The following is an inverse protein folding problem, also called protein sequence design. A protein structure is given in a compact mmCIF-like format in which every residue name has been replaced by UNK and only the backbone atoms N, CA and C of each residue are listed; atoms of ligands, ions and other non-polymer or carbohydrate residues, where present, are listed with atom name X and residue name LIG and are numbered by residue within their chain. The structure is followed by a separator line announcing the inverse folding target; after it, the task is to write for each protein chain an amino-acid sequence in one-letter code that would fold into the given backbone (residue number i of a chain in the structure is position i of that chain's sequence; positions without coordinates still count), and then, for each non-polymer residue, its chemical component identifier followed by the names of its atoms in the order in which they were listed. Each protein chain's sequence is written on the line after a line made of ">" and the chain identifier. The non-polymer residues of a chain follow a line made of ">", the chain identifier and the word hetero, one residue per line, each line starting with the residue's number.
data_IF_225983935740
#
_entry.id   IF_225983935740
#
_cell.length_a   1.000
_cell.length_b   1.000
_cell.length_c   1.000
_cell.angle_alpha   90.00
_cell.angle_beta   90.00
_cell.angle_gamma   90.00
#
_symmetry.space_group_name_H-M   'P 1'
#
loop_
_entity.id
_entity.type
_entity.pdbx_description
1 polymer ?
#
# COMPACT_ATOMS: atom_id res chain seq x y z
N UNK A 1 -0.42 6.21 16.57
CA UNK A 1 0.36 5.42 15.74
C UNK A 1 1.59 4.32 16.13
N UNK A 2 2.26 4.94 16.95
CA UNK A 2 3.30 4.04 17.16
C UNK A 2 3.14 2.68 18.15
N UNK A 3 1.88 2.88 19.01
CA UNK A 3 1.08 1.52 19.49
C UNK A 3 0.58 0.61 18.86
N UNK A 4 0.26 1.43 17.27
CA UNK A 4 -0.97 0.38 16.08
C UNK A 4 0.33 0.04 16.13
N UNK A 5 1.62 0.21 15.71
CA UNK A 5 3.29 -0.67 14.84
C UNK A 5 3.25 -1.51 15.97
N UNK A 6 3.20 -1.08 17.82
CA UNK A 6 3.29 -2.64 18.48
C UNK A 6 2.37 -3.84 18.16
N UNK A 7 1.07 -3.56 17.55
CA UNK A 7 0.20 -4.39 17.82
C UNK A 7 -0.05 -5.24 16.39
N UNK A 8 0.84 -4.23 15.51
CA UNK A 8 1.13 -4.70 14.38
C UNK A 8 2.26 -5.39 13.59
N UNK A 9 3.06 -5.58 14.70
CA UNK A 9 4.61 -6.16 14.53
C UNK A 9 4.32 -7.45 14.40
N UNK A 10 3.70 -8.16 14.12
CA UNK A 10 3.44 -9.38 13.49
C UNK A 10 3.72 -9.47 11.83
N UNK A 11 2.93 -8.38 10.91
CA UNK A 11 3.12 -8.28 9.41
C UNK A 11 4.91 -7.93 9.58
N UNK A 12 4.87 -8.99 7.99
CA UNK A 12 6.02 -8.66 7.09
C UNK A 12 6.27 -7.50 6.95
N UNK A 13 5.88 -6.20 6.74
CA UNK A 13 5.98 -5.15 6.28
C UNK A 13 4.98 -3.88 6.77
N UNK A 14 5.00 -2.92 6.06
CA UNK A 14 4.07 -1.92 6.79
C UNK A 14 4.02 -0.55 5.18
N UNK A 15 2.60 -0.22 4.75
CA UNK A 15 2.83 0.54 3.93
C UNK A 15 2.42 1.95 4.79
N UNK A 16 2.90 2.80 4.43
CA UNK A 16 2.77 4.38 4.85
C UNK A 16 2.48 5.43 4.00
N UNK A 17 0.33 5.62 4.01
CA UNK A 17 -0.05 6.70 3.13
C UNK A 17 0.76 8.33 3.20
N UNK A 18 0.99 8.90 1.71
CA UNK A 18 1.13 10.18 1.81
C UNK A 18 -0.12 11.16 1.78
N UNK A 19 -0.78 11.64 2.62
CA UNK A 19 -1.58 12.99 3.00
C UNK A 19 -2.85 11.99 2.24
N UNK A 20 -3.44 11.58 2.79
CA UNK A 20 -4.43 10.52 2.82
C UNK A 20 -5.90 11.56 2.44
N UNK A 21 -6.54 11.19 1.62
CA UNK A 21 -7.52 11.78 0.67
C UNK A 21 -7.14 13.47 0.45
N UNK A 22 -5.87 13.36 0.51
CA UNK A 22 -5.68 14.83 0.25
C UNK A 22 -5.20 16.20 1.53
N UNK A 23 -5.61 15.60 2.66
CA UNK A 23 -5.73 15.99 4.23
C UNK A 23 -4.28 15.96 4.70
N UNK A 24 -3.72 17.40 5.29
CA UNK A 24 -2.48 17.20 5.87
C UNK A 24 -2.04 16.14 6.83
N UNK A 25 -0.59 15.32 6.54
CA UNK A 25 -1.02 14.24 7.40
C UNK A 25 0.91 14.46 7.95
N UNK A 26 1.44 13.73 8.66
CA UNK A 26 3.20 13.79 9.41
C UNK A 26 4.06 13.12 8.02
N UNK A 27 4.88 13.35 7.58
CA UNK A 27 5.54 13.27 6.17
C UNK A 27 5.51 12.26 6.68
N UNK A 28 5.76 10.76 5.29
CA UNK A 28 5.99 9.25 5.42
C UNK A 28 7.35 9.03 6.29
N UNK A 29 8.15 9.63 5.46
CA UNK A 29 9.68 9.30 5.47
C UNK A 29 9.92 9.30 7.00
N UNK A 30 9.10 10.65 7.63
CA UNK A 30 9.80 11.04 9.48
C UNK A 30 8.91 9.38 10.45
N UNK A 31 7.62 9.00 9.68
CA UNK A 31 6.92 7.93 9.94
C UNK A 31 7.67 6.72 10.13
N UNK A 32 8.11 6.49 8.66
CA UNK A 32 9.43 5.77 8.42
C UNK A 32 10.34 5.36 8.94
N UNK A 33 11.02 6.58 9.10
CA UNK A 33 12.19 6.53 10.32
C UNK A 33 11.70 6.10 11.88
N UNK A 34 10.73 6.46 12.45
CA UNK A 34 10.39 6.03 13.60
C UNK A 34 10.12 4.46 13.37
N UNK A 35 9.49 3.61 12.76
CA UNK A 35 9.20 2.58 13.09
C UNK A 35 10.56 1.90 12.50
N UNK A 36 11.26 2.08 11.96
CA UNK A 36 13.05 1.80 11.33
C UNK A 36 13.73 1.20 12.59
N UNK A 37 13.62 2.35 13.55
CA UNK A 37 14.27 2.59 15.09
C UNK A 37 13.50 2.08 15.81
N UNK A 38 12.16 1.45 16.04
CA UNK A 38 11.40 1.16 16.48
C UNK A 38 11.46 -0.71 16.46
N UNK A 39 11.40 -0.89 15.41
CA UNK A 39 11.16 -2.39 14.49
C UNK A 39 12.21 -3.18 14.97
N UNK A 40 12.32 -4.53 16.25
CA UNK A 40 13.44 -5.10 16.49
C UNK A 40 13.85 -6.06 14.85
N UNK A 41 13.14 -6.25 14.21
CA UNK A 41 13.49 -7.23 12.99
C UNK A 41 13.15 -6.45 11.52
N UNK A 42 14.10 -6.66 10.54
CA UNK A 42 13.95 -5.89 9.39
C UNK A 42 12.66 -5.89 8.64
N UNK A 43 11.78 -5.16 8.92
CA UNK A 43 10.04 -5.22 8.02
C UNK A 43 10.84 -4.07 6.29
N UNK A 44 9.92 -4.36 5.39
CA UNK A 44 9.17 -4.19 4.50
C UNK A 44 8.85 -2.71 4.39
N UNK A 45 9.47 -1.47 4.47
CA UNK A 45 8.79 -0.38 4.34
C UNK A 45 8.43 0.23 3.14
N UNK A 46 7.27 0.54 2.95
CA UNK A 46 6.72 0.95 1.65
C UNK A 46 6.22 2.74 1.67
N UNK A 47 7.25 3.50 1.36
CA UNK A 47 6.67 5.29 1.45
C UNK A 47 5.84 5.58 0.13
N UNK A 48 4.64 6.00 0.60
CA UNK A 48 4.07 6.55 -0.64
C UNK A 48 4.24 7.88 -0.95
N UNK A 49 4.47 8.38 -2.09
CA UNK A 49 5.17 10.21 -2.63
C UNK A 49 3.64 10.23 -3.21
N UNK A 50 2.87 11.25 -3.22
CA UNK A 50 2.16 11.88 -3.84
C UNK A 50 3.22 12.56 -5.07
N UNK A 51 2.23 12.91 -5.93
CA UNK A 51 3.24 13.71 -7.05
C UNK A 51 2.37 14.87 -7.58
N UNK A 52 1.32 15.23 -6.85
CA UNK A 52 0.37 16.57 -7.19
C UNK A 52 1.55 17.70 -6.24
N UNK A 53 2.09 17.37 -5.45
CA UNK A 53 2.70 18.29 -4.46
C UNK A 53 3.59 18.70 -4.51
N UNK A 54 4.59 18.03 -5.31
CA UNK A 54 6.14 18.09 -5.57
C UNK A 54 6.48 18.14 -6.92
N UNK A 55 7.48 19.02 -7.20
CA UNK A 55 8.34 19.29 -7.76
C UNK A 55 9.83 18.18 -8.43
N UNK A 56 10.29 18.74 -9.63
CA UNK A 56 11.57 16.99 -9.70
C UNK A 56 12.38 17.08 -8.45
N UNK A 57 12.67 18.39 -7.97
CA UNK A 57 13.92 18.50 -7.05
C UNK A 57 13.47 17.99 -5.73
N UNK A 58 12.14 17.94 -5.54
CA UNK A 58 11.36 16.97 -4.01
C UNK A 58 12.19 16.09 -4.08
N UNK A 59 11.46 15.38 -5.63
CA UNK A 59 11.63 14.33 -5.83
C UNK A 59 12.47 13.46 -5.69
N UNK A 60 13.68 14.10 -6.56
CA UNK A 60 15.37 13.34 -6.29
C UNK A 60 15.92 13.39 -5.06
N UNK A 61 15.24 14.57 -3.78
CA UNK A 61 15.51 14.31 -2.87
C UNK A 61 14.68 13.59 -1.86
N UNK A 62 13.51 13.08 -2.13
CA UNK A 62 12.73 11.76 -1.65
C UNK A 62 13.87 10.57 -2.05
N UNK A 63 13.90 10.41 -3.62
CA UNK A 63 14.36 9.28 -4.16
C UNK A 63 16.27 8.85 -2.78
N UNK A 64 16.70 9.92 -3.01
CA UNK A 64 18.05 10.15 -1.95
C UNK A 64 17.61 9.49 -0.78
N UNK A 65 16.36 10.15 0.08
CA UNK A 65 16.63 9.76 0.99
C UNK A 65 15.84 8.38 1.06
N UNK A 66 15.06 7.98 -0.07
CA UNK A 66 14.88 6.29 0.18
C UNK A 66 15.78 5.53 0.37
N UNK A 67 16.74 5.72 -0.59
CA UNK A 67 18.24 4.92 -0.69
C UNK A 67 18.84 4.92 0.56
N UNK A 68 19.11 6.17 1.42
CA UNK A 68 19.73 5.97 2.51
C UNK A 68 18.69 5.28 3.33
N UNK A 69 17.59 5.29 3.57
CA UNK A 69 16.61 4.45 4.47
C UNK A 69 16.66 2.93 4.33
N UNK A 70 16.84 2.77 3.03
CA UNK A 70 16.54 1.12 2.50
C UNK A 70 14.99 1.03 2.50
N UNK A 71 14.16 1.63 1.99
CA UNK A 71 12.69 1.84 1.95
C UNK A 71 12.27 1.62 1.10
N UNK A 72 11.17 1.45 0.27
CA UNK A 72 10.73 1.30 -1.19
C UNK A 72 9.58 2.44 -1.16
N UNK A 73 9.11 2.81 -2.42
CA UNK A 73 8.83 4.17 -2.97
C UNK A 73 7.21 3.57 -3.51
N UNK A 74 6.24 3.96 -3.22
CA UNK A 74 5.09 3.89 -4.30
C UNK A 74 4.69 5.22 -4.45
N UNK A 75 4.99 5.37 -6.18
CA UNK A 75 4.66 6.56 -6.47
C UNK A 75 3.03 6.84 -7.59
N UNK A 76 2.75 7.92 -6.55
CA UNK A 76 1.20 8.40 -7.25
C UNK A 76 0.83 9.56 -7.41
N UNK A 77 -0.52 9.71 -8.15
CA UNK A 77 -0.90 11.40 -8.22
C UNK A 77 -1.38 11.06 -6.95
N UNK A 78 -2.17 10.64 -6.31
CA UNK A 78 -2.64 11.18 -5.07
C UNK A 78 -4.06 11.80 -5.18
N UNK A 79 -4.93 12.06 -4.41
CA UNK A 79 -6.44 12.52 -4.42
C UNK A 79 -5.86 14.59 -4.55
N UNK A 80 -7.01 15.39 -5.19
CA UNK A 80 -6.75 16.72 -5.26
C UNK A 80 -6.66 17.22 -3.85
N UNK A 81 -5.36 17.71 -3.42
CA UNK A 81 -5.13 18.67 -2.44
C UNK A 81 -6.43 19.40 -1.30
N UNK A 82 -6.89 18.85 -0.08
CA UNK A 82 -7.67 19.60 0.50
C UNK A 82 -7.62 21.02 1.16
N UNK A 83 -5.93 21.17 0.84
CA UNK A 83 -5.73 22.86 1.10
C UNK A 83 -4.47 23.03 0.14
N UNK A 84 -4.68 24.12 -0.27
CA UNK A 84 -3.76 24.71 -1.84
C UNK A 84 -4.39 24.20 -2.63
N UNK A 85 -2.77 24.19 -3.51
CA UNK A 85 -3.42 23.94 -5.03
C UNK A 85 -2.19 22.60 -5.58
N UNK A 86 -2.99 21.57 -6.28
CA UNK A 86 -1.67 20.73 -7.19
C UNK A 86 -0.73 21.85 -7.53
N UNK A 87 0.70 21.26 -7.82
CA UNK A 87 1.73 21.92 -8.37
C UNK A 87 2.59 20.99 -9.22
N UNK A 88 2.54 19.61 -8.99
CA UNK A 88 2.68 18.68 -9.56
C UNK A 88 2.85 18.68 -10.81
N UNK A 89 3.57 18.36 -11.81
CA UNK A 89 3.47 17.73 -13.42
C UNK A 89 4.15 16.68 -13.36
N UNK A 90 4.63 16.20 -12.46
CA UNK A 90 5.27 15.01 -12.72
C UNK A 90 4.42 13.87 -12.97
N UNK A 91 4.55 12.55 -14.04
CA UNK A 91 3.76 11.46 -14.18
C UNK A 91 4.57 10.73 -13.10
N UNK A 92 3.93 9.81 -12.52
CA UNK A 92 4.30 8.55 -11.89
C UNK A 92 5.07 7.66 -12.74
N UNK A 93 4.70 7.51 -14.05
CA UNK A 93 6.09 6.62 -15.07
C UNK A 93 6.98 7.07 -15.32
N UNK A 94 7.14 8.87 -15.21
CA UNK A 94 8.47 9.12 -15.51
C UNK A 94 9.33 9.22 -13.82
N UNK A 95 8.20 9.59 -12.56
CA UNK A 95 8.95 9.29 -11.36
C UNK A 95 9.66 7.93 -10.82
N UNK A 96 8.62 7.01 -11.37
CA UNK A 96 9.31 5.22 -11.53
C UNK A 96 10.63 5.28 -11.91
N UNK A 97 10.70 5.93 -13.23
CA UNK A 97 12.08 5.36 -14.11
C UNK A 97 13.42 6.27 -13.22
N UNK A 98 13.06 7.12 -12.80
CA UNK A 98 14.26 8.49 -11.62
C UNK A 98 14.15 7.63 -10.48
N UNK A 99 13.14 6.73 -9.61
CA UNK A 99 13.70 6.04 -8.60
C UNK A 99 14.50 4.78 -9.28
N UNK A 100 14.15 4.12 -9.87
CA UNK A 100 14.60 2.83 -10.82
C UNK A 100 16.22 2.94 -11.13
N UNK A 101 16.49 4.17 -11.33
CA UNK A 101 17.78 4.44 -11.65
C UNK A 101 18.94 4.66 -10.86
N UNK A 102 17.92 5.44 -9.80
CA UNK A 102 19.01 5.04 -8.08
C UNK A 102 18.98 3.60 -7.42
N UNK A 103 18.36 2.88 -8.15
CA UNK A 103 18.20 1.45 -7.23
C UNK A 103 17.48 1.16 -6.16
N UNK A 104 16.71 2.37 -6.36
CA UNK A 104 15.04 2.29 -5.37
C UNK A 104 14.02 1.39 -6.06
N UNK A 105 13.76 0.53 -4.69
CA UNK A 105 12.68 -0.56 -5.35
C UNK A 105 11.11 0.52 -5.23
N UNK A 106 11.03 0.86 -5.76
CA UNK A 106 9.90 1.51 -6.80
C UNK A 106 8.63 0.98 -7.45
N UNK A 107 7.21 1.01 -6.47
CA UNK A 107 5.80 0.69 -7.38
C UNK A 107 4.98 1.52 -7.65
N UNK A 108 3.87 1.42 -8.68
CA UNK A 108 2.99 1.92 -9.04
C UNK A 108 1.50 1.50 -8.43
N UNK A 109 0.45 2.47 -8.58
CA UNK A 109 -0.89 1.71 -8.45
C UNK A 109 -1.66 1.49 -9.42
N UNK A 110 -2.51 0.06 -9.39
CA UNK A 110 -3.06 -0.47 -10.35
C UNK A 110 -4.41 -0.58 -9.78
N UNK A 111 -5.40 0.29 -10.53
CA UNK A 111 -6.79 -0.17 -10.21
C UNK A 111 -7.62 -0.72 -11.24
N UNK A 112 -7.98 -1.89 -10.51
CA UNK A 112 -8.99 -2.86 -11.44
C UNK A 112 -10.42 -2.11 -11.39
N UNK A 113 -10.79 -0.41 -11.19
CA UNK A 113 -11.50 0.39 -12.26
C UNK A 113 -11.36 0.20 -13.31
N UNK A 114 -10.14 0.85 -13.98
CA UNK A 114 -10.07 1.07 -14.85
C UNK A 114 -9.76 -0.72 -16.15
N UNK A 115 -10.38 0.06 -17.55
CA UNK A 115 -10.57 -1.33 -18.40
C UNK A 115 -9.10 -1.79 -18.04
N UNK A 116 -8.95 -3.42 -18.79
CA UNK A 116 -8.01 -4.35 -18.70
C UNK A 116 -7.07 -3.76 -19.48
N UNK A 117 -7.22 -3.47 -20.74
CA UNK A 117 -6.08 -2.83 -21.21
C UNK A 117 -5.16 -1.91 -20.84
N UNK A 118 -5.69 -1.26 -19.62
CA UNK A 118 -5.51 0.35 -19.04
C UNK A 118 -4.69 -0.58 -17.86
N UNK A 119 -4.98 -1.90 -17.98
CA UNK A 119 -4.21 -2.41 -16.44
C UNK A 119 -3.39 -3.12 -17.04
N UNK A 120 -3.24 -3.73 -17.99
CA UNK A 120 -2.04 -4.36 -18.87
C UNK A 120 -0.96 -3.20 -19.21
N UNK A 121 -1.48 -2.49 -19.94
CA UNK A 121 -0.27 -1.06 -20.08
C UNK A 121 0.40 -0.74 -18.86
N UNK A 122 -0.05 -0.61 -17.44
CA UNK A 122 0.47 -0.32 -16.45
C UNK A 122 1.20 -1.28 -16.03
N UNK A 123 0.80 -2.95 -15.79
CA UNK A 123 1.57 -3.65 -15.57
C UNK A 123 3.08 -4.56 -16.29
N UNK A 124 2.98 -3.77 -17.50
CA UNK A 124 3.70 -3.81 -18.46
C UNK A 124 5.01 -2.87 -18.20
N UNK A 125 5.07 -2.02 -17.38
CA UNK A 125 6.05 -1.00 -16.61
C UNK A 125 7.06 -1.70 -16.24
N UNK A 126 8.28 -1.71 -15.65
CA UNK A 126 9.18 -2.20 -15.15
C UNK A 126 9.73 -1.63 -13.90
N UNK A 127 8.01 -1.65 -12.96
CA UNK A 127 8.08 -1.35 -11.54
C UNK A 127 8.14 -2.94 -10.62
N UNK A 128 8.99 -2.31 -9.26
CA UNK A 128 9.38 -3.42 -8.95
C UNK A 128 8.04 -3.98 -7.72
N UNK A 129 7.25 -3.94 -7.96
CA UNK A 129 5.83 -4.04 -7.51
C UNK A 129 4.85 -2.79 -7.53
N UNK A 130 3.90 -3.80 -7.69
CA UNK A 130 2.49 -2.97 -8.17
C UNK A 130 1.08 -2.72 -7.01
N UNK A 131 0.86 -1.80 -6.29
CA UNK A 131 -0.40 -1.88 -5.54
C UNK A 131 -1.89 -1.98 -6.27
N UNK A 132 -2.29 -2.71 -5.75
CA UNK A 132 -4.02 -3.03 -6.70
C UNK A 132 -4.97 -2.71 -5.88
N UNK A 133 -5.38 -1.33 -6.64
CA UNK A 133 -6.82 -1.15 -5.33
C UNK A 133 -8.14 -1.02 -6.16
N UNK A 134 -9.14 -1.18 -5.34
CA UNK A 134 -10.74 -1.08 -5.89
C UNK A 134 -10.12 -2.43 -6.57
N UNK A 135 -10.09 -3.48 -5.86
CA UNK A 135 -10.43 -4.85 -5.86
C UNK A 135 -12.02 -5.42 -5.69
N UNK A 136 -12.65 -5.97 -6.70
CA UNK A 136 -13.99 -6.29 -6.44
C UNK A 136 -14.42 -7.60 -6.77
N UNK A 137 -13.67 -7.99 -7.66
CA UNK A 137 -14.08 -9.11 -8.09
C UNK A 137 -12.37 -9.99 -8.44
N UNK A 138 -12.05 -10.99 -7.97
CA UNK A 138 -10.94 -11.36 -8.07
C UNK A 138 -10.85 -12.80 -9.40
N UNK A 139 -11.55 -12.73 -9.70
CA UNK A 139 -11.58 -13.85 -11.48
C UNK A 139 -10.91 -13.08 -12.70
N UNK A 140 -11.18 -11.78 -12.52
CA UNK A 140 -10.41 -10.90 -13.59
C UNK A 140 -9.12 -10.04 -12.99
N UNK A 141 -8.43 -10.35 -11.71
CA UNK A 141 -7.51 -10.00 -11.15
C UNK A 141 -6.19 -10.53 -12.27
N UNK A 142 -4.92 -9.54 -13.24
CA UNK A 142 -4.26 -10.12 -13.73
C UNK A 142 -2.93 -10.65 -12.46
N UNK A 143 -3.19 -11.90 -13.20
CA UNK A 143 -1.95 -12.93 -12.19
C UNK A 143 -0.33 -12.00 -12.74
N UNK A 144 -0.08 -11.42 -11.53
CA UNK A 144 1.33 -10.83 -12.02
C UNK A 144 2.11 -10.94 -10.62
N UNK A 145 3.46 -11.55 -10.78
CA UNK A 145 3.91 -11.61 -9.22
C UNK A 145 4.37 -10.54 -8.54
N UNK A 146 4.46 -9.65 -9.29
CA UNK A 146 4.91 -7.91 -8.21
C UNK A 146 3.46 -6.89 -8.15
N UNK A 147 2.09 -8.03 -8.26
CA UNK A 147 1.02 -7.34 -7.61
C UNK A 147 0.46 -7.96 -6.25
N UNK A 148 0.40 -6.57 -5.78
CA UNK A 148 -0.17 -6.44 -4.39
C UNK A 148 -1.45 -6.29 -4.09
N UNK A 149 -2.39 -7.22 -3.94
CA UNK A 149 -3.95 -6.74 -3.74
C UNK A 149 -4.11 -5.69 -2.63
N UNK A 150 -4.93 -4.97 -2.41
CA UNK A 150 -5.18 -3.72 -1.38
C UNK A 150 -6.46 -4.27 -0.92
N UNK A 151 -6.86 -4.83 0.21
CA UNK A 151 -8.15 -5.32 1.07
C UNK A 151 -8.06 -4.47 2.14
N UNK A 152 -9.34 -3.42 2.02
CA UNK A 152 -10.15 -2.60 3.30
C UNK A 152 -10.89 -3.56 3.78
N UNK A 153 -10.36 -3.43 5.60
CA UNK A 153 -10.98 -4.56 6.07
C UNK A 153 -12.00 -3.68 6.75
N UNK A 154 -13.43 -3.11 6.91
CA UNK A 154 -14.56 -2.87 7.72
C UNK A 154 -14.75 -3.86 8.78
N UNK A 155 -14.77 -2.48 9.64
CA UNK A 155 -15.47 -2.93 11.42
C UNK A 155 -16.48 -1.93 11.72
N UNK A 156 -17.06 -2.17 12.56
CA UNK A 156 -18.12 -1.35 13.31
C UNK A 156 -17.75 0.10 13.48
N UNK A 157 -16.20 -0.04 13.93
CA UNK A 157 -15.38 1.14 14.08
C UNK A 157 -15.04 2.42 13.06
N UNK A 158 -15.22 1.43 11.70
CA UNK A 158 -14.79 2.58 11.07
C UNK A 158 -15.55 2.62 9.79
N UNK A 159 -16.84 1.30 9.80
CA UNK A 159 -17.64 1.44 8.65
C UNK A 159 -18.28 2.91 8.38
N UNK A 160 -18.55 3.86 9.20
CA UNK A 160 -18.84 5.60 8.33
C UNK A 160 -17.40 5.78 7.78
N UNK A 161 -16.33 5.94 8.07
CA UNK A 161 -15.47 6.11 7.16
C UNK A 161 -15.14 5.42 5.76
N UNK A 162 -15.17 4.34 5.79
CA UNK A 162 -15.01 3.76 4.70
C UNK A 162 -16.39 3.71 3.78
N UNK A 163 -17.67 3.87 4.51
CA UNK A 163 -18.28 3.91 3.53
C UNK A 163 -18.87 5.14 2.41
N UNK A 164 -17.74 6.30 2.90
CA UNK A 164 -17.62 7.63 2.43
C UNK A 164 -16.63 7.71 1.22
N UNK A 165 -15.77 5.91 1.63
CA UNK A 165 -14.81 5.84 0.51
C UNK A 165 -15.31 5.17 -0.88
N UNK A 166 -15.45 5.89 -2.13
CA UNK A 166 -15.81 4.66 -3.10
C UNK A 166 -14.83 3.10 -3.38
N UNK A 167 -14.46 3.27 -2.58
CA UNK A 167 -13.17 1.95 -2.56
C UNK A 167 -13.82 0.71 -1.85
N UNK A 168 -14.02 -0.45 -2.39
CA UNK A 168 -14.73 -1.57 -1.96
C UNK A 168 -13.77 -2.03 -0.44
N UNK A 169 -14.53 -2.53 0.13
CA UNK A 169 -14.32 -2.63 1.41
C UNK A 169 -15.05 -4.03 2.25
N UNK A 170 -14.33 -5.42 3.13
CA UNK A 170 -14.91 -6.19 3.58
C UNK A 170 -15.02 -6.56 4.77
N UNK A 171 -15.84 -6.54 5.77
CA UNK A 171 -16.09 -7.46 6.69
C UNK A 171 -15.03 -8.18 7.17
N UNK A 172 -14.98 -8.68 8.42
CA UNK A 172 -13.27 -9.49 8.97
C UNK A 172 -13.38 -10.97 8.30
N UNK A 173 -15.07 -11.50 8.09
CA UNK A 173 -15.19 -13.03 7.63
C UNK A 173 -15.02 -13.12 6.32
N UNK A 174 -15.88 -12.04 5.80
CA UNK A 174 -15.83 -12.06 3.67
C UNK A 174 -13.88 -11.73 3.17
N UNK A 175 -13.59 -10.66 4.36
CA UNK A 175 -11.88 -10.31 4.43
C UNK A 175 -11.34 -11.73 3.90
N UNK A 176 -11.05 -12.83 4.97
CA UNK A 176 -10.76 -14.35 5.39
C UNK A 176 -11.27 -14.78 4.30
N UNK A 177 -12.24 -14.73 3.76
CA UNK A 177 -12.49 -15.85 2.61
C UNK A 177 -11.77 -15.11 1.24
N UNK A 178 -11.81 -13.77 1.12
CA UNK A 178 -11.26 -13.27 0.08
C UNK A 178 -9.63 -13.04 0.23
N UNK A 179 -8.69 -13.57 1.39
CA UNK A 179 -7.47 -13.32 1.61
C UNK A 179 -7.29 -15.33 0.92
N UNK A 180 -8.20 -16.46 1.11
CA UNK A 180 -8.20 -17.41 1.19
C UNK A 180 -8.24 -18.01 -0.82
N UNK A 181 -8.78 -16.93 -1.46
CA UNK A 181 -8.81 -17.15 -2.79
C UNK A 181 -7.80 -16.27 -3.43
N UNK A 182 -7.67 -14.98 -2.73
CA UNK A 182 -6.07 -14.80 -3.09
C UNK A 182 -4.97 -15.66 -3.27
N UNK A 183 -5.11 -16.61 -2.74
CA UNK A 183 -4.15 -17.43 -1.98
C UNK A 183 -3.84 -18.77 -3.11
N UNK A 184 -5.35 -19.06 -3.43
CA UNK A 184 -5.73 -19.81 -4.39
C UNK A 184 -5.16 -19.65 -5.84
N UNK A 185 -5.28 -18.40 -5.99
CA UNK A 185 -4.90 -17.63 -7.32
C UNK A 185 -3.39 -17.33 -7.39
N UNK A 186 -2.36 -17.69 -6.25
CA UNK A 186 -1.05 -17.34 -6.11
C UNK A 186 -0.48 -16.20 -5.85
N UNK A 187 -1.28 -15.07 -5.18
CA UNK A 187 -0.85 -14.14 -4.98
C UNK A 187 -0.30 -14.82 -3.56
N UNK A 188 1.24 -13.81 -3.10
CA UNK A 188 2.57 -14.30 -2.23
C UNK A 188 2.01 -12.76 -1.19
N UNK A 189 1.88 -11.81 -1.35
CA UNK A 189 1.75 -10.74 -0.45
C UNK A 189 0.43 -10.47 -0.70
N UNK A 190 -0.49 -9.57 0.12
CA UNK A 190 -1.62 -8.62 0.36
C UNK A 190 -1.10 -7.16 1.51
N UNK A 191 -1.46 -6.35 1.20
CA UNK A 191 -1.77 -5.17 1.97
C UNK A 191 -3.21 -5.03 2.43
N UNK A 192 -3.35 -5.13 3.56
CA UNK A 192 -4.45 -5.15 4.63
C UNK A 192 -4.29 -3.56 5.16
N UNK A 193 -5.38 -3.17 5.36
CA UNK A 193 -5.92 -2.03 6.07
C UNK A 193 -7.05 -1.62 6.62
N UNK A 194 -7.19 -1.29 7.77
CA UNK A 194 -8.21 -1.10 8.79
C UNK A 194 -8.03 0.07 9.28
N UNK A 195 -8.49 1.12 8.20
CA UNK A 195 -8.29 2.57 9.14
C UNK A 195 -8.72 2.62 10.58
N UNK A 196 -8.44 3.75 11.73
CA UNK A 196 -8.90 3.82 12.76
C UNK A 196 -9.39 2.78 13.88
N UNK A 197 -9.01 0.51 13.28
CA UNK A 197 -8.95 -0.32 13.89
C UNK A 197 -8.18 -1.14 13.19
N UNK A 198 -6.92 -1.06 13.84
CA UNK A 198 -6.00 -2.31 13.48
C UNK A 198 -5.89 -2.99 14.59
N UNK A 199 -6.32 -3.19 15.94
CA UNK A 199 -6.70 -4.55 16.10
C UNK A 199 -7.44 -5.66 15.62
N UNK A 200 -8.17 -5.29 14.68
CA UNK A 200 -8.61 -6.05 13.82
C UNK A 200 -7.85 -6.85 12.63
N UNK A 201 -7.08 -6.18 12.02
CA UNK A 201 -5.88 -6.79 11.25
C UNK A 201 -4.74 -7.91 12.07
N UNK A 202 -4.67 -7.62 13.46
CA UNK A 202 -3.95 -8.82 14.34
C UNK A 202 -4.71 -10.17 14.45
N UNK A 203 -6.37 -9.69 14.00
CA UNK A 203 -6.94 -10.70 14.34
C UNK A 203 -7.06 -11.82 12.90
N UNK A 204 -6.73 -10.86 11.76
CA UNK A 204 -6.49 -11.35 10.10
C UNK A 204 -5.03 -11.88 10.05
N UNK A 205 -4.19 -11.83 11.03
CA UNK A 205 -2.96 -12.03 10.71
C UNK A 205 -2.95 -13.08 11.27
N UNK A 206 -3.45 -13.32 12.37
CA UNK A 206 -3.30 -14.75 13.62
C UNK A 206 -3.85 -15.57 12.79
N UNK A 207 -5.14 -15.54 11.81
CA UNK A 207 -6.26 -16.46 11.18
C UNK A 207 -4.96 -16.46 10.00
N UNK A 208 -4.85 -15.77 9.39
CA UNK A 208 -3.56 -15.95 7.76
C UNK A 208 -2.51 -17.26 8.40
N UNK A 209 -1.66 -17.15 9.39
CA UNK A 209 -0.67 -17.82 9.75
C UNK A 209 -1.04 -18.84 10.50
N UNK A 210 -1.87 -19.92 10.70
CA UNK A 210 -2.33 -20.98 11.17
C UNK A 210 -2.17 -22.03 10.60
N UNK A 211 -1.57 -22.43 11.01
CA UNK A 211 -0.65 -23.59 9.98
C UNK A 211 -1.70 -24.56 9.52
N UNK A 212 -2.78 -25.10 10.24
CA UNK A 212 -3.77 -25.74 9.43
C UNK A 212 -4.43 -25.34 8.27
N UNK A 213 -3.94 -24.06 7.72
CA UNK A 213 -4.75 -23.62 6.69
C UNK A 213 -3.80 -23.24 5.92
N UNK A 214 -2.43 -23.96 5.61
CA UNK A 214 -1.54 -23.74 4.69
C UNK A 214 -0.90 -22.38 3.91
N UNK A 215 -1.12 -21.06 4.83
CA UNK A 215 -1.19 -19.77 4.02
C UNK A 215 0.47 -19.35 5.12
N UNK A 216 1.32 -19.11 3.84
CA UNK A 216 2.45 -18.14 4.44
C UNK A 216 1.90 -16.93 4.22
N UNK A 217 1.45 -16.01 4.78
CA UNK A 217 0.79 -15.06 4.99
C UNK A 217 2.11 -13.82 4.83
N UNK A 218 2.67 -13.18 3.81
CA UNK A 218 3.65 -12.34 3.35
C UNK A 218 2.51 -10.89 3.32
N UNK A 219 2.11 -10.32 4.98
CA UNK A 219 1.14 -9.37 4.61
C UNK A 219 1.60 -8.03 5.53
N UNK A 220 1.52 -7.11 4.40
CA UNK A 220 2.12 -5.83 4.66
C UNK A 220 0.92 -5.21 5.67
N UNK A 221 0.94 -5.00 6.50
CA UNK A 221 -0.01 -4.13 7.10
C UNK A 221 0.04 -2.60 7.61
N UNK A 222 -0.80 -1.98 7.72
CA UNK A 222 -1.54 -0.02 8.20
C UNK A 222 -1.20 -0.09 10.02
#
# INVERSE_FOLDING_TARGET
>A
MMSQADVLSGFDGFDIPDSPLGRPAVLPAVLAQMLIERLEEEKTIIVNQRLLDVDELHLQSLIMTAVQMGVWLLLTQGDQPAHGKACGLLSSEAALLSALSEGVHAGLIVSFRKPQEEQRKRLSLPASFFLGINLRDIAHVAQDERLIPYVLVRTERNAQLLGSLEQPSWDVKDAKDLLGQLEGLGFRSVLLSSPGDPASLADLLRWARNPYKGFQANTMGW
#
